data_IF_379394317357
#
_entry.id   IF_379394317357
#
_cell.length_a   1.000
_cell.length_b   1.000
_cell.length_c   1.000
_cell.angle_alpha   90.00
_cell.angle_beta   90.00
_cell.angle_gamma   90.00
#
_symmetry.space_group_name_H-M   'P 1'
#
loop_
_entity.id
_entity.type
_entity.pdbx_description
1 polymer ?
#
# COMPACT_ATOMS: atom_id res chain seq x y z
N UNK A 1 -77.43 -34.25 -36.02
CA UNK A 1 -76.03 -33.88 -35.93
C UNK A 1 -75.29 -33.02 -34.65
N UNK A 2 -76.52 -32.53 -33.82
CA UNK A 2 -76.16 -31.69 -32.63
C UNK A 2 -75.68 -32.30 -31.63
N UNK A 3 -75.35 -33.90 -31.21
CA UNK A 3 -74.86 -34.62 -30.33
C UNK A 3 -73.10 -35.19 -30.74
N UNK A 4 -72.54 -34.44 -31.62
CA UNK A 4 -71.54 -34.46 -32.17
C UNK A 4 -70.85 -32.63 -31.99
N UNK A 5 -71.43 -31.88 -31.52
CA UNK A 5 -70.55 -30.69 -31.49
C UNK A 5 -70.16 -29.99 -30.08
N UNK A 6 -71.29 -30.60 -29.35
CA UNK A 6 -71.05 -30.90 -27.70
C UNK A 6 -69.72 -31.21 -26.97
N UNK A 7 -69.67 -32.18 -27.62
CA UNK A 7 -68.62 -33.05 -27.31
C UNK A 7 -67.24 -32.70 -27.91
N UNK A 8 -67.40 -31.64 -28.71
CA UNK A 8 -66.35 -31.41 -29.35
C UNK A 8 -65.81 -30.70 -28.16
N UNK A 9 -66.47 -29.22 -28.14
CA UNK A 9 -66.79 -27.80 -27.06
C UNK A 9 -65.97 -28.27 -25.89
N UNK A 10 -66.65 -29.23 -25.30
CA UNK A 10 -66.68 -29.82 -23.91
C UNK A 10 -64.86 -30.30 -23.78
N UNK A 11 -64.24 -30.82 -24.68
CA UNK A 11 -62.87 -31.34 -24.61
C UNK A 11 -61.63 -30.31 -24.71
N UNK A 12 -62.12 -29.45 -25.68
CA UNK A 12 -61.30 -28.14 -26.54
C UNK A 12 -61.33 -27.17 -25.05
N UNK A 13 -62.44 -26.95 -24.33
CA UNK A 13 -62.33 -26.47 -22.98
C UNK A 13 -61.85 -26.95 -21.97
N UNK A 14 -61.72 -27.86 -21.92
CA UNK A 14 -60.83 -28.88 -20.60
C UNK A 14 -59.32 -28.82 -20.98
N UNK A 15 -58.73 -29.32 -22.12
CA UNK A 15 -57.50 -29.20 -22.37
C UNK A 15 -57.32 -27.80 -22.46
N UNK A 16 -57.81 -26.66 -22.65
CA UNK A 16 -57.14 -25.41 -22.33
C UNK A 16 -57.07 -24.75 -20.96
N UNK A 17 -58.11 -25.48 -20.37
CA UNK A 17 -57.88 -25.50 -18.76
C UNK A 17 -56.68 -26.23 -18.34
N UNK A 18 -56.53 -27.26 -18.78
CA UNK A 18 -55.50 -28.37 -17.77
C UNK A 18 -53.85 -27.26 -18.33
N UNK A 19 -53.87 -26.56 -19.52
CA UNK A 19 -52.48 -26.16 -20.30
C UNK A 19 -52.45 -24.97 -19.36
N UNK A 20 -53.34 -23.75 -18.79
CA UNK A 20 -53.31 -23.18 -18.32
C UNK A 20 -53.01 -23.22 -16.62
N UNK A 21 -53.24 -24.18 -15.68
CA UNK A 21 -52.81 -24.81 -14.97
C UNK A 21 -51.47 -25.40 -14.72
N UNK A 22 -50.89 -25.97 -15.42
CA UNK A 22 -49.84 -26.86 -15.93
C UNK A 22 -48.32 -25.40 -15.90
N UNK A 23 -48.78 -24.79 -16.90
CA UNK A 23 -48.00 -23.22 -17.16
C UNK A 23 -48.24 -22.52 -15.65
N UNK A 24 -49.19 -22.34 -14.95
CA UNK A 24 -49.08 -21.73 -13.53
C UNK A 24 -48.25 -22.31 -12.58
N UNK A 25 -48.46 -23.49 -12.36
CA UNK A 25 -47.57 -24.57 -11.57
C UNK A 25 -46.40 -24.17 -11.86
N UNK A 26 -45.68 -24.63 -12.94
CA UNK A 26 -44.05 -24.42 -13.52
C UNK A 26 -43.65 -22.96 -13.34
N UNK A 27 -44.52 -21.61 -13.57
CA UNK A 27 -44.14 -20.58 -12.67
C UNK A 27 -43.88 -20.38 -11.44
N UNK A 28 -44.97 -21.04 -10.45
CA UNK A 28 -44.68 -21.03 -9.24
C UNK A 28 -43.43 -21.70 -8.51
N UNK A 29 -42.89 -22.91 -9.22
CA UNK A 29 -41.82 -23.63 -9.31
C UNK A 29 -40.47 -23.32 -9.45
N UNK A 30 -40.57 -21.64 -10.48
CA UNK A 30 -39.87 -21.18 -10.93
C UNK A 30 -39.39 -19.95 -10.15
N UNK A 31 -40.12 -19.34 -9.45
CA UNK A 31 -40.07 -17.84 -8.15
C UNK A 31 -39.78 -18.66 -7.47
N UNK A 32 -39.55 -20.15 -6.68
CA UNK A 32 -38.81 -20.46 -5.64
C UNK A 32 -37.59 -20.90 -5.31
N UNK A 33 -36.67 -20.86 -6.61
CA UNK A 33 -34.95 -20.67 -6.75
C UNK A 33 -34.72 -19.42 -6.54
N UNK A 34 -35.31 -17.62 -6.58
CA UNK A 34 -34.54 -16.73 -6.53
C UNK A 34 -34.64 -16.74 -4.68
N UNK A 35 -34.01 -17.97 -3.42
CA UNK A 35 -33.80 -17.34 -2.26
C UNK A 35 -32.70 -15.79 -3.33
N UNK A 36 -32.64 -14.50 -3.01
CA UNK A 36 -31.35 -13.79 -3.10
C UNK A 36 -30.08 -14.36 -1.76
N UNK A 37 -29.31 -14.99 -2.53
CA UNK A 37 -28.08 -15.37 -2.10
C UNK A 37 -27.80 -14.25 -0.74
N UNK A 38 -27.75 -13.91 0.44
CA UNK A 38 -27.47 -12.95 1.00
C UNK A 38 -26.26 -13.18 0.82
N UNK A 39 -25.74 -12.18 0.13
CA UNK A 39 -24.57 -11.59 -0.21
C UNK A 39 -23.38 -11.91 1.03
N UNK A 40 -22.40 -13.10 0.22
CA UNK A 40 -21.51 -13.15 1.30
C UNK A 40 -20.26 -11.69 0.71
N UNK A 41 -20.83 -10.73 0.36
CA UNK A 41 -19.95 -9.24 0.02
C UNK A 41 -19.79 -8.70 1.29
N UNK A 42 -18.76 -7.42 1.31
CA UNK A 42 -18.63 -6.67 1.86
C UNK A 42 -17.25 -7.15 3.31
N UNK A 43 -16.97 -8.54 3.37
CA UNK A 43 -15.74 -8.92 4.45
C UNK A 43 -14.39 -8.14 3.65
N UNK A 44 -13.33 -7.50 4.45
CA UNK A 44 -12.67 -7.08 3.56
C UNK A 44 -12.51 -6.01 1.98
N UNK A 45 -13.83 -5.27 2.22
CA UNK A 45 -13.97 -4.50 1.06
C UNK A 45 -13.49 -3.38 1.88
N UNK A 46 -14.40 -3.01 2.86
CA UNK A 46 -13.77 -1.52 3.50
C UNK A 46 -13.41 -2.41 5.00
N UNK A 47 -12.04 -1.78 5.49
CA UNK A 47 -11.49 -2.54 6.61
C UNK A 47 -11.82 -1.28 7.63
N UNK A 48 -12.87 -0.04 7.57
CA UNK A 48 -13.14 0.82 8.62
C UNK A 48 -13.50 0.17 9.65
N UNK A 49 -13.29 0.45 10.75
CA UNK A 49 -13.85 -0.23 12.26
C UNK A 49 -12.89 -0.24 12.99
N UNK A 50 -13.69 -1.14 14.54
CA UNK A 50 -12.40 -1.66 15.56
C UNK A 50 -11.86 -3.14 14.68
N UNK A 51 -10.77 -3.28 15.39
CA UNK A 51 -9.60 -4.01 14.98
C UNK A 51 -9.06 -4.29 16.63
N UNK A 52 -8.99 -5.80 16.88
CA UNK A 52 -8.04 -6.05 18.28
C UNK A 52 -7.00 -7.49 17.90
N UNK A 53 -5.87 -7.06 17.74
CA UNK A 53 -4.66 -7.79 17.90
C UNK A 53 -4.97 -9.09 18.91
N UNK A 54 -3.26 -10.26 19.12
CA UNK A 54 -3.70 -11.21 20.12
C UNK A 54 -3.30 -10.81 21.31
N UNK A 55 -2.45 -9.24 21.12
CA UNK A 55 -1.93 -9.05 22.76
C UNK A 55 -3.59 -8.55 23.25
N UNK A 56 -4.32 -7.62 22.86
CA UNK A 56 -5.59 -7.04 23.14
C UNK A 56 -5.25 -5.67 22.96
N UNK A 57 -4.05 -5.53 22.44
CA UNK A 57 -4.35 -3.93 21.75
C UNK A 57 -5.75 -3.72 20.31
N UNK A 58 -5.90 -2.13 20.46
CA UNK A 58 -6.90 -1.99 19.38
C UNK A 58 -6.83 -1.03 18.45
N UNK A 59 -7.01 -1.16 17.41
CA UNK A 59 -7.35 -0.10 16.05
C UNK A 59 -8.71 0.08 15.45
N UNK A 60 -8.53 1.42 15.57
CA UNK A 60 -9.86 1.94 15.13
C UNK A 60 -9.29 2.93 13.89
N UNK A 61 -9.78 2.45 12.73
CA UNK A 61 -9.67 2.58 11.09
C UNK A 61 -11.23 4.11 10.73
N UNK A 62 -10.58 4.77 10.16
CA UNK A 62 -11.82 5.28 9.03
C UNK A 62 -10.85 5.07 8.16
N UNK A 63 -11.60 4.35 6.69
CA UNK A 63 -11.20 4.69 5.48
C UNK A 63 -11.52 5.54 4.89
N UNK A 64 -10.92 6.41 4.28
CA UNK A 64 -11.44 7.98 3.83
C UNK A 64 -11.59 7.57 2.10
N UNK A 65 -12.56 8.10 1.50
CA UNK A 65 -12.53 8.03 0.07
C UNK A 65 -11.01 8.67 -0.78
N UNK A 66 -10.25 9.20 -0.09
CA UNK A 66 -8.98 9.68 -0.53
C UNK A 66 -7.94 8.53 -0.47
N UNK A 67 -8.23 7.18 0.08
CA UNK A 67 -7.75 6.23 0.24
C UNK A 67 -6.64 6.69 1.44
N UNK A 68 -6.83 7.95 2.57
CA UNK A 68 -6.60 7.51 3.77
C UNK A 68 -6.58 6.72 4.95
N UNK A 69 -6.20 6.03 6.15
CA UNK A 69 -6.67 5.73 6.73
C UNK A 69 -6.20 6.52 8.06
N UNK A 70 -7.22 6.99 8.52
CA UNK A 70 -6.86 7.76 10.16
C UNK A 70 -8.00 7.17 11.31
N UNK A 71 -7.68 7.54 12.44
CA UNK A 71 -8.00 7.26 13.63
C UNK A 71 -7.04 6.99 14.97
N UNK A 72 -7.36 5.68 15.72
CA UNK A 72 -6.62 5.51 17.22
C UNK A 72 -6.64 4.03 17.37
N UNK A 73 -4.88 3.83 17.84
CA UNK A 73 -4.61 2.82 18.20
C UNK A 73 -4.12 2.96 19.69
N UNK A 74 -5.07 1.66 20.52
CA UNK A 74 -4.59 1.84 21.74
C UNK A 74 -3.86 0.10 22.07
N UNK A 75 -2.56 0.63 22.98
CA UNK A 75 -1.63 -0.50 23.05
C UNK A 75 -2.34 -0.77 24.60
N UNK A 76 -2.83 -2.39 24.33
CA UNK A 76 -2.46 -3.05 25.74
C UNK A 76 -0.84 -3.29 26.70
N UNK A 77 -0.43 -3.30 25.76
CA UNK A 77 1.15 -3.06 26.18
C UNK A 77 1.68 -2.26 26.11
N UNK A 78 2.19 -1.24 27.52
CA UNK A 78 2.74 -0.58 27.87
C UNK A 78 3.83 -0.45 28.77
N UNK A 79 4.85 -0.15 28.46
CA UNK A 79 5.85 0.26 30.08
C UNK A 79 4.96 1.12 31.02
N UNK A 80 4.16 1.77 30.87
CA UNK A 80 3.45 2.70 31.69
C UNK A 80 2.37 2.33 31.83
N UNK A 81 1.83 2.10 33.34
CA UNK A 81 0.49 1.56 34.17
C UNK A 81 -0.69 2.74 33.63
N UNK A 82 -1.40 3.04 33.26
CA UNK A 82 -2.77 3.10 33.19
C UNK A 82 -3.15 3.12 32.29
N UNK A 83 -5.21 3.72 31.88
CA UNK A 83 -6.00 3.78 30.64
C UNK A 83 -5.28 4.48 30.05
N UNK A 84 -4.58 3.69 28.58
CA UNK A 84 -3.77 4.59 27.96
C UNK A 84 -4.78 5.34 26.68
N UNK A 85 -4.42 7.16 26.97
CA UNK A 85 -4.65 7.74 25.84
C UNK A 85 -4.71 7.66 24.01
N UNK A 86 -5.62 6.83 23.49
CA UNK A 86 -5.20 6.07 21.79
C UNK A 86 -4.61 7.39 21.20
N UNK A 87 -3.74 7.02 20.37
CA UNK A 87 -2.61 7.02 19.47
C UNK A 87 -3.52 7.72 18.46
N UNK A 88 -3.06 8.75 17.53
CA UNK A 88 -3.58 8.93 15.99
C UNK A 88 -2.98 7.97 15.19
N UNK A 89 -3.32 7.31 13.84
CA UNK A 89 -2.90 6.58 12.93
C UNK A 89 -2.48 7.51 11.54
N UNK A 90 -1.56 7.42 11.31
CA UNK A 90 -1.59 7.57 9.54
C UNK A 90 -1.06 6.95 8.87
N UNK A 91 -2.10 6.53 7.91
CA UNK A 91 -2.20 5.29 6.86
C UNK A 91 -2.63 5.40 5.15
N UNK A 92 -2.38 4.37 4.56
CA UNK A 92 -3.08 4.35 3.35
C UNK A 92 -3.41 3.17 3.24
N UNK A 93 -4.75 3.07 2.41
CA UNK A 93 -4.77 1.84 1.37
C UNK A 93 -5.47 2.29 0.81
N UNK A 94 -5.59 1.81 -0.83
CA UNK A 94 -6.25 2.25 -2.17
C UNK A 94 -7.86 2.43 -2.35
N UNK A 95 -8.62 3.32 -2.06
CA UNK A 95 -10.08 3.15 -2.24
C UNK A 95 -10.66 2.48 -3.04
N UNK A 96 -11.75 1.48 -3.19
CA UNK A 96 -12.13 0.70 -4.13
C UNK A 96 -11.49 -0.09 -4.39
N UNK A 97 -10.44 -0.79 -3.70
CA UNK A 97 -9.44 -1.89 -4.24
C UNK A 97 -9.56 -3.02 -3.15
N UNK A 98 -10.68 -3.69 -3.21
CA UNK A 98 -10.29 -5.40 -2.17
C UNK A 98 -9.23 -5.72 -2.06
N UNK A 99 -8.70 -6.25 -0.72
CA UNK A 99 -7.01 -7.15 -0.75
C UNK A 99 -6.63 -6.55 -1.20
N UNK A 100 -5.99 -5.36 -1.50
CA UNK A 100 -5.29 -4.31 -1.94
C UNK A 100 -4.30 -4.25 -0.21
N UNK A 101 -2.69 -4.43 -0.30
CA UNK A 101 -1.97 -3.89 0.31
C UNK A 101 -2.26 -2.58 1.10
N UNK A 102 -2.10 -2.70 2.43
CA UNK A 102 -1.98 -1.12 3.01
C UNK A 102 -1.27 -0.97 4.26
N UNK A 103 -1.01 0.20 5.03
CA UNK A 103 0.23 0.39 5.95
C UNK A 103 -0.37 1.63 6.61
N UNK A 104 -0.31 1.41 7.88
CA UNK A 104 -0.40 2.87 8.67
C UNK A 104 0.39 2.76 10.06
N UNK A 105 1.10 3.66 10.70
CA UNK A 105 1.85 4.27 11.86
C UNK A 105 1.42 4.87 12.81
N UNK A 106 2.29 4.44 13.38
CA UNK A 106 1.79 5.26 14.90
C UNK A 106 3.09 6.07 15.45
N UNK A 107 3.01 7.25 15.76
CA UNK A 107 4.46 8.09 16.37
C UNK A 107 3.79 7.98 17.92
N UNK A 108 4.81 7.30 18.39
CA UNK A 108 4.41 7.27 20.30
C UNK A 108 5.36 8.66 21.23
N UNK A 109 4.91 9.07 22.06
CA UNK A 109 5.54 10.01 23.27
C UNK A 109 6.37 11.13 22.43
N UNK A 110 5.73 11.88 21.44
CA UNK A 110 6.05 12.78 21.01
C UNK A 110 7.29 12.53 20.24
N UNK A 111 7.65 11.67 19.62
CA UNK A 111 8.42 10.90 18.71
C UNK A 111 9.75 9.93 19.35
N UNK A 112 9.56 9.67 20.26
CA UNK A 112 10.73 8.95 20.88
C UNK A 112 10.61 7.78 20.13
N UNK A 113 10.02 6.99 19.74
CA UNK A 113 9.59 6.08 19.02
C UNK A 113 8.72 5.98 18.22
N UNK A 114 8.47 4.94 16.72
CA UNK A 114 7.30 4.88 15.78
C UNK A 114 7.19 3.37 15.20
N UNK A 115 6.08 3.42 15.53
CA UNK A 115 5.66 2.08 15.01
C UNK A 115 5.18 2.02 13.27
N UNK A 116 5.23 1.35 12.08
CA UNK A 116 5.12 1.24 11.19
C UNK A 116 4.42 -0.19 10.69
N UNK A 117 3.17 -0.40 10.44
CA UNK A 117 2.18 -1.79 10.34
C UNK A 117 2.25 -2.01 8.60
N UNK A 118 2.34 -2.93 7.98
CA UNK A 118 2.21 -3.31 6.66
C UNK A 118 1.58 -4.21 6.79
N UNK A 119 0.37 -4.37 6.08
CA UNK A 119 -0.49 -5.67 5.69
C UNK A 119 -1.20 -5.68 4.51
N UNK A 120 -2.79 -6.78 4.91
CA UNK A 120 -3.22 -6.99 3.71
C UNK A 120 -4.73 -7.42 4.45
N UNK A 121 -5.71 -6.89 4.25
CA UNK A 121 -7.50 -7.99 4.68
C UNK A 121 -7.14 -8.89 4.03
N UNK A 122 -7.99 -10.21 4.73
CA UNK A 122 -8.10 -11.30 3.98
C UNK A 122 -9.01 -11.87 4.55
N UNK A 123 -9.73 -13.11 4.23
CA UNK A 123 -10.84 -13.83 4.73
C UNK A 123 -10.18 -15.12 4.88
N UNK A 124 -10.05 -15.73 6.15
CA UNK A 124 -9.47 -16.70 6.65
C UNK A 124 -10.43 -17.77 7.69
N UNK A 125 -10.63 -18.89 7.08
CA UNK A 125 -11.85 -19.74 7.88
C UNK A 125 -13.09 -18.89 7.86
N UNK A 126 -13.68 -18.05 6.60
CA UNK A 126 -15.17 -17.27 6.89
C UNK A 126 -14.75 -16.11 7.80
N UNK A 127 -13.76 -15.52 8.26
CA UNK A 127 -13.44 -14.55 9.27
C UNK A 127 -12.65 -13.29 8.56
N UNK A 128 -12.95 -12.39 8.89
CA UNK A 128 -11.67 -10.69 8.10
C UNK A 128 -10.97 -11.06 9.18
N UNK A 129 -9.54 -10.94 9.10
CA UNK A 129 -8.80 -10.32 9.26
C UNK A 129 -7.53 -9.72 8.46
N UNK A 130 -6.86 -8.37 10.03
CA UNK A 130 -5.96 -7.98 9.00
C UNK A 130 -4.42 -8.66 9.55
N UNK A 131 -3.80 -9.38 8.74
CA UNK A 131 -2.47 -9.42 8.47
C UNK A 131 -1.13 -9.06 8.17
N UNK A 132 -0.41 -8.42 9.60
CA UNK A 132 0.32 -7.25 9.38
C UNK A 132 1.75 -7.49 9.83
N UNK A 133 2.78 -7.37 9.41
CA UNK A 133 3.87 -7.26 10.21
C UNK A 133 4.47 -5.76 10.25
N UNK A 134 5.24 -5.47 11.93
CA UNK A 134 5.49 -4.37 12.07
C UNK A 134 7.22 -4.29 12.44
N UNK A 135 7.85 -3.17 11.80
CA UNK A 135 8.80 -2.20 12.74
C UNK A 135 8.45 -1.13 13.30
N UNK A 136 9.30 -1.03 14.51
CA UNK A 136 9.01 -0.31 16.15
C UNK A 136 10.69 0.35 15.99
N UNK A 137 10.92 1.81 15.29
CA UNK A 137 11.80 2.46 15.34
C UNK A 137 11.81 2.98 16.98
N UNK A 138 13.03 2.90 17.62
CA UNK A 138 13.20 3.91 19.16
C UNK A 138 14.47 4.81 18.57
N UNK A 139 14.12 6.00 19.11
CA UNK A 139 15.09 7.38 18.86
C UNK A 139 16.43 6.68 19.52
N UNK A 140 17.55 6.94 19.29
CA UNK A 140 19.00 6.68 20.14
C UNK A 140 19.50 8.11 19.41
N UNK A 141 20.59 8.24 21.16
CA UNK A 141 21.30 9.92 20.30
C UNK A 141 22.64 9.74 19.82
N UNK A 142 22.75 8.48 19.83
CA UNK A 142 24.54 8.49 18.80
C UNK A 142 24.43 6.87 17.77
N UNK A 143 25.22 7.40 16.56
CA UNK A 143 25.71 6.46 15.67
C UNK A 143 26.06 5.08 16.05
N UNK A 144 26.58 5.22 16.92
CA UNK A 144 27.12 3.61 17.56
C UNK A 144 25.96 2.86 17.86
N UNK A 145 24.52 3.36 18.27
CA UNK A 145 23.34 2.82 19.37
C UNK A 145 22.57 2.34 18.15
N UNK A 146 22.76 2.49 16.89
CA UNK A 146 22.17 2.25 15.68
C UNK A 146 21.42 1.25 15.70
N UNK A 147 22.07 0.18 16.05
CA UNK A 147 22.26 -1.25 15.43
C UNK A 147 20.96 -1.67 15.92
N UNK A 148 20.79 -1.34 17.46
CA UNK A 148 19.51 -1.93 18.57
C UNK A 148 18.69 -1.34 18.65
N UNK A 149 18.02 -0.35 17.70
CA UNK A 149 17.19 0.77 17.24
C UNK A 149 15.92 -0.06 16.76
N UNK A 150 16.03 -1.01 15.84
CA UNK A 150 14.77 -1.66 15.26
C UNK A 150 14.23 -2.57 15.56
N UNK A 151 12.79 -2.46 15.94
CA UNK A 151 12.23 -4.09 16.56
C UNK A 151 11.16 -4.42 15.11
N UNK A 152 10.72 -6.04 15.19
CA UNK A 152 10.36 -6.24 14.13
C UNK A 152 8.98 -7.42 14.73
N UNK A 153 7.84 -7.58 14.40
CA UNK A 153 7.01 -8.88 14.69
C UNK A 153 5.83 -8.74 14.12
N UNK A 154 4.91 -9.43 14.55
CA UNK A 154 3.89 -9.71 13.52
C UNK A 154 2.43 -9.58 14.83
N UNK A 155 1.60 -8.49 13.66
CA UNK A 155 0.61 -9.08 14.70
C UNK A 155 -0.72 -9.48 13.49
N UNK A 156 -2.02 -9.69 13.60
CA UNK A 156 -2.94 -10.57 13.47
C UNK A 156 -4.37 -9.98 14.33
N UNK A 157 -4.88 -8.98 13.76
CA UNK A 157 -6.10 -8.39 14.19
C UNK A 157 -7.83 -8.71 13.73
N UNK A 158 -8.80 -9.59 14.20
CA UNK A 158 -9.26 -9.72 14.40
C UNK A 158 -10.86 -8.65 14.48
N UNK A 159 -11.34 -8.55 13.51
CA UNK A 159 -12.75 -7.44 13.71
C UNK A 159 -13.51 -7.59 14.95
N UNK A 160 -13.71 -6.91 15.25
CA UNK A 160 -14.61 -6.83 17.05
C UNK A 160 -15.77 -5.99 16.71
N UNK A 161 -16.84 -6.82 16.78
CA UNK A 161 -18.29 -6.21 16.36
C UNK A 161 -18.55 -5.30 17.67
N UNK A 162 -18.71 -4.26 17.20
CA UNK A 162 -19.19 -3.03 18.35
C UNK A 162 -20.26 -3.55 18.79
N UNK A 163 -20.78 -3.77 20.15
CA UNK A 163 -21.92 -3.82 20.69
C UNK A 163 -21.69 -1.97 20.82
N UNK A 164 -22.52 -1.28 20.97
CA UNK A 164 -23.00 0.19 20.62
C UNK A 164 -22.55 0.42 21.87
N UNK A 165 -21.78 1.46 22.41
CA UNK A 165 -21.72 2.14 23.76
C UNK A 165 -20.00 3.42 23.28
N UNK A 166 -20.82 4.30 23.39
CA UNK A 166 -19.87 5.39 23.92
C UNK A 166 -18.68 6.22 22.97
N UNK A 167 -18.71 6.83 22.46
CA UNK A 167 -17.92 7.99 21.98
C UNK A 167 -17.39 8.73 23.11
N UNK A 168 -16.55 9.03 23.80
CA UNK A 168 -16.05 10.00 24.66
C UNK A 168 -15.41 11.07 24.03
N UNK A 169 -15.91 12.34 24.46
CA UNK A 169 -15.38 13.74 23.78
C UNK A 169 -14.25 13.79 24.05
N UNK A 170 -12.87 13.59 23.62
CA UNK A 170 -11.45 14.50 23.99
C UNK A 170 -11.13 15.91 23.52
N UNK A 171 -10.74 16.92 23.92
CA UNK A 171 -10.41 17.94 23.73
C UNK A 171 -8.94 17.70 22.95
N UNK A 172 -8.87 18.47 22.10
CA UNK A 172 -7.41 18.56 21.37
C UNK A 172 -6.65 19.83 21.84
N UNK A 173 -5.73 19.46 22.51
CA UNK A 173 -4.93 20.36 22.92
C UNK A 173 -3.75 20.53 21.77
N UNK A 174 -3.59 22.02 21.90
CA UNK A 174 -2.81 22.22 20.58
C UNK A 174 -0.84 22.44 21.63
N UNK A 175 0.00 21.82 20.22
CA UNK A 175 1.27 21.86 20.62
C UNK A 175 2.10 23.14 21.24
N UNK A 176 2.76 23.18 22.16
CA UNK A 176 3.60 24.25 22.34
C UNK A 176 4.92 23.82 21.51
N UNK A 177 5.49 25.40 20.87
CA UNK A 177 6.59 25.93 19.93
C UNK A 177 7.53 26.19 20.70
N UNK A 178 8.18 25.24 20.51
CA UNK A 178 9.61 25.08 21.07
C UNK A 178 10.57 25.60 19.93
N UNK A 179 11.65 26.31 20.53
CA UNK A 179 12.46 27.26 19.46
C UNK A 179 13.29 26.23 19.60
N UNK A 180 14.05 25.13 19.45
CA UNK A 180 14.94 24.17 18.70
C UNK A 180 15.44 24.27 17.45
N UNK A 181 16.24 23.63 17.40
CA UNK A 181 16.80 23.06 15.82
C UNK A 181 16.12 22.18 15.23
N UNK A 182 15.03 22.34 14.36
CA UNK A 182 13.99 21.44 13.93
C UNK A 182 14.95 20.10 13.45
N UNK A 183 13.86 18.87 13.26
CA UNK A 183 14.31 17.94 12.24
C UNK A 183 13.91 17.92 11.30
N UNK A 184 14.66 18.74 10.35
CA UNK A 184 14.76 18.78 9.30
C UNK A 184 14.73 17.74 8.04
N UNK A 185 13.33 16.89 7.84
CA UNK A 185 12.93 16.43 6.46
C UNK A 185 12.76 16.41 5.44
N UNK A 186 12.21 17.59 5.54
CA UNK A 186 11.69 18.68 4.19
C UNK A 186 12.97 18.72 2.69
N UNK A 187 12.58 18.38 1.73
CA UNK A 187 13.58 17.94 0.61
C UNK A 187 13.85 16.68 -0.24
N UNK A 188 14.82 17.15 -0.57
CA UNK A 188 14.75 15.93 -1.38
C UNK A 188 16.01 14.83 -0.83
N UNK A 189 15.67 13.56 -0.76
CA UNK A 189 17.13 13.05 -0.59
C UNK A 189 17.19 11.34 -1.10
N UNK A 190 18.11 11.09 -1.73
CA UNK A 190 18.95 9.97 -2.77
C UNK A 190 19.44 8.74 -1.51
N UNK A 191 18.75 7.55 -1.83
CA UNK A 191 19.43 6.33 -1.35
C UNK A 191 20.52 5.70 -2.14
N UNK A 192 21.39 4.37 -1.76
CA UNK A 192 22.38 3.89 -2.32
C UNK A 192 22.09 2.92 -3.50
N UNK A 193 20.87 2.71 -3.53
CA UNK A 193 20.05 1.70 -5.11
C UNK A 193 20.00 2.84 -6.11
N UNK A 194 19.90 4.34 -5.58
CA UNK A 194 19.68 5.50 -6.96
C UNK A 194 18.19 5.72 -7.33
N UNK A 195 17.15 5.70 -5.76
CA UNK A 195 15.92 6.32 -5.93
C UNK A 195 15.88 7.62 -4.71
N UNK A 196 14.87 8.06 -5.34
CA UNK A 196 14.64 9.88 -5.07
C UNK A 196 13.36 9.69 -3.79
N UNK A 197 13.78 10.09 -2.84
CA UNK A 197 12.24 10.59 -2.56
C UNK A 197 11.91 12.49 -2.33
N UNK A 198 10.90 12.72 -1.94
CA UNK A 198 11.18 14.36 -2.18
C UNK A 198 9.67 14.08 -0.68
N UNK A 199 9.88 14.22 0.13
CA UNK A 199 9.44 15.20 1.81
C UNK A 199 8.85 16.31 1.82
N UNK A 200 7.34 16.65 2.26
CA UNK A 200 7.13 17.95 2.82
C UNK A 200 6.24 17.40 4.29
N UNK A 201 6.95 18.17 4.91
CA UNK A 201 6.75 17.91 6.37
C UNK A 201 5.79 18.81 7.12
N UNK A 202 4.42 18.99 7.90
CA UNK A 202 3.23 19.86 7.88
C UNK A 202 3.92 19.99 9.58
N UNK A 203 3.62 21.36 10.16
CA UNK A 203 3.91 21.60 12.13
C UNK A 203 2.91 21.00 12.19
N UNK A 204 2.02 19.74 12.32
CA UNK A 204 0.80 18.62 12.83
C UNK A 204 2.00 17.66 12.68
N UNK A 205 2.99 17.81 11.85
CA UNK A 205 4.00 16.19 12.24
C UNK A 205 3.34 15.21 10.86
N UNK A 206 2.90 15.98 9.99
CA UNK A 206 2.29 14.61 8.52
C UNK A 206 3.55 15.19 7.65
N UNK A 207 3.85 13.86 7.09
CA UNK A 207 4.41 13.97 6.42
C UNK A 207 4.17 13.59 4.63
N UNK A 208 4.25 14.24 3.60
CA UNK A 208 3.35 14.06 2.40
C UNK A 208 4.59 14.02 1.08
N UNK A 209 4.76 13.37 0.11
CA UNK A 209 5.67 13.13 -0.76
C UNK A 209 5.60 12.64 -1.77
N UNK A 210 6.82 12.49 -2.55
CA UNK A 210 6.51 11.63 -3.84
C UNK A 210 8.22 10.70 -3.60
N UNK A 211 8.10 9.43 -4.15
CA UNK A 211 8.51 8.43 -4.07
C UNK A 211 9.11 7.94 -5.51
N UNK A 212 10.14 7.60 -5.62
CA UNK A 212 10.78 7.10 -7.40
C UNK A 212 11.81 6.11 -7.55
N UNK A 213 11.62 4.68 -7.42
CA UNK A 213 11.97 4.02 -6.81
C UNK A 213 13.51 3.33 -8.33
N UNK A 214 14.43 3.17 -7.74
CA UNK A 214 15.20 3.03 -9.53
C UNK A 214 15.62 1.61 -9.31
N UNK A 215 14.69 0.45 -8.38
CA UNK A 215 15.04 -0.93 -8.49
C UNK A 215 13.06 -0.87 -8.33
N UNK A 216 12.80 -2.50 -9.41
CA UNK A 216 11.73 -2.81 -9.28
C UNK A 216 11.78 -4.84 -9.26
N UNK A 217 11.09 -6.08 -8.54
CA UNK A 217 11.52 -6.96 -8.45
C UNK A 217 10.84 -7.56 -9.94
N UNK A 218 10.01 -7.31 -10.18
CA UNK A 218 8.80 -7.67 -11.22
C UNK A 218 9.06 -6.24 -12.54
N UNK A 219 9.67 -6.10 -14.04
CA UNK A 219 9.08 -5.44 -14.28
C UNK A 219 8.13 -4.58 -14.40
N UNK A 220 7.72 -3.60 -14.29
CA UNK A 220 6.52 -3.06 -13.71
C UNK A 220 6.27 -2.88 -12.79
N UNK A 221 6.22 -3.12 -11.70
CA UNK A 221 6.02 -3.47 -10.30
C UNK A 221 5.94 -1.70 -9.67
N UNK A 222 6.76 -0.70 -9.92
CA UNK A 222 7.10 0.57 -9.88
C UNK A 222 6.02 1.00 -10.09
N UNK A 223 5.26 0.70 -11.37
CA UNK A 223 3.95 1.22 -12.11
C UNK A 223 4.60 2.05 -12.98
N UNK A 224 4.01 3.29 -13.73
CA UNK A 224 4.24 4.21 -14.86
C UNK A 224 4.40 5.44 -14.11
N UNK A 225 4.52 5.91 -13.07
CA UNK A 225 5.07 7.08 -12.72
C UNK A 225 5.58 7.07 -11.10
N UNK A 226 5.65 8.22 -10.55
CA UNK A 226 6.04 8.12 -9.05
C UNK A 226 4.78 7.57 -8.32
N UNK A 227 5.57 7.42 -6.83
CA UNK A 227 4.62 6.99 -6.07
C UNK A 227 4.00 8.13 -5.22
N UNK A 228 3.25 7.83 -4.26
CA UNK A 228 2.59 9.31 -3.48
C UNK A 228 3.59 8.61 -1.51
N UNK A 229 4.02 9.51 -1.31
CA UNK A 229 4.18 9.24 0.24
C UNK A 229 3.54 10.02 1.10
N UNK A 230 3.54 8.75 1.95
CA UNK A 230 2.38 9.62 3.64
C UNK A 230 2.88 9.38 4.52
N UNK A 231 3.08 9.77 5.53
CA UNK A 231 3.83 9.72 7.00
C UNK A 231 3.73 10.48 7.97
N UNK A 232 4.67 10.22 9.23
CA UNK A 232 4.08 10.84 10.22
C UNK A 232 5.62 10.60 10.92
N UNK A 233 5.71 12.42 12.03
CA UNK A 233 6.61 12.24 13.10
C UNK A 233 6.10 13.01 13.80
N UNK A 234 7.12 13.30 15.07
CA UNK A 234 6.80 14.51 16.18
C UNK A 234 7.52 15.59 15.14
N UNK A 235 6.72 16.25 15.11
CA UNK A 235 7.20 18.05 14.29
C UNK A 235 7.85 18.76 15.43
N UNK A 236 8.71 19.69 15.35
CA UNK A 236 9.52 20.48 16.04
C UNK A 236 10.47 19.43 17.16
N UNK A 237 10.44 18.33 17.06
CA UNK A 237 11.29 17.62 18.22
C UNK A 237 12.18 17.38 17.68
N UNK A 238 13.80 17.63 17.67
CA UNK A 238 15.08 16.94 17.28
C UNK A 238 15.04 15.52 17.57
N UNK A 239 14.75 15.39 18.20
CA UNK A 239 15.04 13.91 18.94
C UNK A 239 13.77 12.88 18.54
N UNK A 240 13.33 12.89 17.08
CA UNK A 240 11.67 12.19 16.16
C UNK A 240 12.81 11.08 15.51
N UNK A 241 12.06 9.91 15.62
CA UNK A 241 11.76 9.16 14.48
C UNK A 241 10.36 9.29 13.83
N UNK A 242 10.36 8.68 12.58
CA UNK A 242 9.50 9.18 11.43
C UNK A 242 9.17 7.24 10.83
N UNK A 243 7.70 8.10 10.10
CA UNK A 243 7.99 6.82 9.50
C UNK A 243 7.44 7.50 8.22
N UNK A 244 7.32 6.93 6.76
CA UNK A 244 6.94 6.68 5.28
C UNK A 244 6.18 5.65 4.83
N UNK A 245 5.01 5.82 4.11
CA UNK A 245 4.38 4.80 3.56
C UNK A 245 4.32 5.31 2.07
N UNK A 246 4.61 4.01 1.33
CA UNK A 246 4.58 4.19 -0.08
C UNK A 246 3.84 2.60 -0.81
N UNK A 247 2.68 3.36 -1.55
CA UNK A 247 1.58 2.34 -2.61
C UNK A 247 2.06 2.16 -3.70
N UNK A 248 2.48 0.87 -3.80
CA UNK A 248 2.69 0.48 -5.48
C UNK A 248 1.29 -0.25 -6.53
N UNK A 249 1.33 0.74 -7.62
CA UNK A 249 0.92 -0.33 -8.55
C UNK A 249 -0.97 0.09 -8.29
N UNK A 250 -1.45 0.70 -7.24
CA UNK A 250 -2.61 1.09 -6.47
C UNK A 250 -3.01 -0.06 -5.85
N UNK A 251 -2.15 -0.48 -4.85
CA UNK A 251 -2.00 -1.73 -3.92
C UNK A 251 -1.79 -2.98 -4.00
N UNK A 252 -1.02 -3.52 -4.97
CA UNK A 252 -0.48 -4.21 -5.64
C UNK A 252 0.68 -4.94 -4.61
N UNK A 253 1.25 -3.82 -4.04
CA UNK A 253 2.01 -3.88 -2.63
C UNK A 253 2.48 -2.37 -2.11
N UNK A 254 2.97 -2.50 -0.84
CA UNK A 254 2.94 -1.05 -0.18
C UNK A 254 4.07 -1.27 0.53
N UNK A 255 5.14 -0.43 0.96
CA UNK A 255 6.37 -0.19 1.69
C UNK A 255 6.29 0.80 2.96
N UNK A 256 6.39 0.07 3.97
CA UNK A 256 6.04 0.95 5.46
C UNK A 256 7.62 1.15 5.49
N UNK A 257 8.46 2.42 5.61
CA UNK A 257 9.55 2.35 6.25
C UNK A 257 9.29 3.06 7.56
N UNK A 258 10.65 3.11 8.54
CA UNK A 258 10.83 4.05 9.68
C UNK A 258 12.09 4.27 9.74
N UNK A 259 12.18 5.32 10.36
CA UNK A 259 13.85 5.81 10.42
C UNK A 259 13.66 6.95 11.83
N UNK A 260 15.44 7.14 11.14
CA UNK A 260 15.83 8.91 12.23
C UNK A 260 16.87 9.05 11.40
N UNK A 261 16.82 10.86 11.83
CA UNK A 261 17.38 11.11 11.55
C UNK A 261 18.67 11.64 11.88
N UNK A 262 19.77 10.90 11.16
CA UNK A 262 21.07 11.33 12.26
C UNK A 262 21.95 12.16 11.89
N UNK A 263 23.13 12.81 12.25
CA UNK A 263 24.30 13.77 11.78
C UNK A 263 25.45 12.64 12.36
N UNK A 264 25.95 12.18 12.10
CA UNK A 264 26.94 11.18 11.89
C UNK A 264 29.01 12.15 11.74
N UNK A 265 29.79 11.51 11.81
CA UNK A 265 31.28 11.63 11.52
C UNK A 265 31.59 12.86 10.93
N UNK A 266 30.95 13.22 9.54
CA UNK A 266 31.12 13.90 8.66
C UNK A 266 30.30 15.39 8.68
N UNK A 267 29.48 15.46 10.09
CA UNK A 267 28.33 16.72 10.04
C UNK A 267 27.11 16.51 8.93
N UNK A 268 26.92 15.54 8.48
CA UNK A 268 26.15 15.06 7.13
C UNK A 268 24.61 14.31 7.41
N UNK A 269 23.23 15.07 7.31
CA UNK A 269 22.54 14.38 7.69
C UNK A 269 22.10 13.06 6.77
N UNK A 270 21.67 12.19 7.73
CA UNK A 270 22.06 10.58 7.00
C UNK A 270 20.23 10.65 7.65
N UNK A 271 19.33 9.82 6.82
CA UNK A 271 18.06 9.23 7.05
C UNK A 271 18.38 7.97 7.05
N UNK A 272 18.39 6.98 8.27
CA UNK A 272 18.33 5.88 8.53
C UNK A 272 17.61 5.18 8.43
N UNK A 273 17.14 4.05 7.71
CA UNK A 273 15.67 4.16 7.59
C UNK A 273 15.32 2.15 6.92
N UNK A 274 14.34 1.71 7.87
CA UNK A 274 14.31 0.32 7.53
C UNK A 274 12.81 0.40 6.83
N UNK A 275 12.46 -1.10 6.13
CA UNK A 275 11.20 -1.17 5.69
C UNK A 275 10.63 -2.18 5.69
N UNK A 276 9.30 -2.49 5.10
CA UNK A 276 8.81 -3.76 5.05
C UNK A 276 8.10 -3.35 3.71
N UNK A 277 8.45 -4.39 2.77
CA UNK A 277 7.39 -4.39 1.60
C UNK A 277 6.42 -5.52 2.05
N UNK A 278 5.41 -5.34 2.00
CA UNK A 278 4.33 -6.11 2.05
C UNK A 278 3.61 -6.11 0.28
N UNK A 279 3.48 -7.55 -0.45
CA UNK A 279 3.15 -7.76 -1.26
C UNK A 279 1.46 -8.15 -1.26
N UNK A 280 0.30 -8.29 -2.04
CA UNK A 280 -0.70 -8.39 -2.28
C UNK A 280 -1.02 -10.27 -2.38
N UNK A 281 -1.66 -10.87 -1.41
CA UNK A 281 -1.39 -12.44 -2.04
C UNK A 281 -3.32 -12.67 -2.03
N UNK A 282 -3.60 -13.78 -3.06
CA UNK A 282 -4.72 -14.20 -2.88
C UNK A 282 -5.11 -14.98 -1.62
N UNK A 283 -5.02 -15.88 -0.89
CA UNK A 283 -5.28 -16.81 -0.06
C UNK A 283 -3.96 -16.48 0.93
N UNK A 284 -4.99 -16.68 2.36
CA UNK A 284 -4.33 -16.88 3.14
C UNK A 284 -2.54 -17.84 3.82
N UNK A 285 -2.81 -18.87 2.46
CA UNK A 285 -1.60 -20.01 2.80
C UNK A 285 -0.47 -19.32 1.85
N UNK A 286 -0.53 -18.28 1.43
CA UNK A 286 0.44 -17.30 0.76
C UNK A 286 1.04 -16.64 1.70
N UNK A 287 0.32 -16.08 2.59
CA UNK A 287 0.65 -14.71 3.56
C UNK A 287 1.72 -15.14 4.34
N UNK A 288 2.96 -15.97 4.41
CA UNK A 288 3.93 -16.80 4.88
C UNK A 288 5.12 -15.46 4.01
N UNK A 289 4.82 -16.11 3.08
CA UNK A 289 5.90 -15.04 1.62
C UNK A 289 5.96 -13.76 1.19
N UNK A 290 4.82 -13.18 2.02
CA UNK A 290 4.46 -11.69 1.21
C UNK A 290 4.74 -10.68 2.06
N UNK A 291 5.76 -10.76 2.61
CA UNK A 291 6.46 -9.37 3.44
C UNK A 291 7.93 -9.54 3.62
N UNK A 292 8.48 -8.93 2.67
CA UNK A 292 9.96 -8.35 2.89
C UNK A 292 10.62 -7.44 3.74
N UNK A 293 11.70 -7.90 4.11
CA UNK A 293 12.50 -6.34 4.75
C UNK A 293 14.20 -5.88 4.66
N UNK A 294 14.30 -4.85 4.66
CA UNK A 294 15.61 -4.35 4.08
C UNK A 294 16.10 -3.03 4.66
N UNK A 295 16.92 -2.21 4.34
CA UNK A 295 17.37 -1.56 5.06
C UNK A 295 17.96 -0.20 4.06
N UNK A 296 17.67 0.90 3.86
CA UNK A 296 18.76 1.45 3.30
C UNK A 296 18.93 3.08 4.00
N UNK A 297 19.97 3.41 3.84
CA UNK A 297 20.05 4.79 4.07
C UNK A 297 20.39 6.31 3.09
N UNK A 298 19.47 7.15 3.14
CA UNK A 298 19.36 7.99 2.24
C UNK A 298 20.25 9.33 2.77
N UNK A 299 20.79 10.26 1.69
CA UNK A 299 21.39 11.57 2.03
C UNK A 299 21.25 12.31 0.74
N UNK A 300 21.21 14.15 1.00
CA UNK A 300 21.01 14.73 0.14
C UNK A 300 21.59 14.92 -0.68
N UNK A 301 22.83 14.40 -0.97
CA UNK A 301 23.44 14.39 -2.28
C UNK A 301 23.43 12.80 -3.18
N UNK A 302 23.22 12.64 -4.12
CA UNK A 302 23.18 11.66 -4.81
C UNK A 302 24.38 10.94 -4.75
N UNK A 303 23.76 9.90 -4.44
CA UNK A 303 24.69 8.28 -4.16
C UNK A 303 24.69 7.43 -5.55
N UNK A 304 23.71 7.75 -6.91
CA UNK A 304 24.13 6.19 -7.58
C UNK A 304 22.95 6.84 -8.44
N UNK A 305 22.98 6.72 -9.74
CA UNK A 305 22.02 7.15 -10.68
C UNK A 305 21.01 6.85 -10.82
N UNK A 306 19.73 7.23 -11.40
CA UNK A 306 18.19 6.89 -11.30
C UNK A 306 17.55 7.35 -11.23
N UNK A 307 15.73 7.32 -11.70
CA UNK A 307 15.00 8.26 -12.21
C UNK A 307 14.67 9.08 -11.13
N UNK A 308 14.58 11.11 -11.95
CA UNK A 308 14.72 11.99 -10.82
C UNK A 308 13.26 13.20 -11.37
N UNK A 309 12.57 12.91 -10.85
CA UNK A 309 11.32 14.80 -10.80
C UNK A 309 11.95 15.36 -12.31
N UNK A 310 13.41 15.77 -11.76
CA UNK A 310 13.71 17.21 -12.83
C UNK A 310 14.08 16.57 -14.01
N UNK A 311 14.12 15.33 -14.16
CA UNK A 311 14.37 15.10 -15.75
C UNK A 311 13.19 14.31 -15.98
N UNK A 312 11.74 14.30 -15.97
CA UNK A 312 11.07 13.45 -15.82
C UNK A 312 11.12 11.78 -15.84
N UNK A 313 12.14 11.63 -15.40
CA UNK A 313 12.43 9.65 -15.10
C UNK A 313 11.53 9.72 -14.21
N UNK A 314 10.43 8.60 -13.96
CA UNK A 314 9.51 7.79 -12.43
C UNK A 314 9.66 7.05 -11.85
N UNK A 315 10.20 6.47 -12.80
CA UNK A 315 10.38 4.67 -13.22
C UNK A 315 12.05 4.04 -13.40
N UNK A 316 11.90 3.10 -12.77
CA UNK A 316 13.65 2.17 -13.47
C UNK A 316 13.23 2.59 -14.75
N UNK A 317 14.78 2.28 -15.17
CA UNK A 317 14.88 2.32 -16.64
C UNK A 317 14.91 -0.21 -16.88
N UNK A 318 13.76 0.22 -18.05
CA UNK A 318 13.41 -1.07 -18.19
C UNK A 318 14.04 -1.16 -19.33
N UNK A 319 15.11 -2.13 -19.50
CA UNK A 319 15.80 -2.28 -20.99
C UNK A 319 14.81 -2.69 -22.27
N UNK A 320 15.04 -1.90 -22.89
CA UNK A 320 14.25 -1.87 -24.05
C UNK A 320 13.07 -0.92 -24.68
N UNK A 321 12.70 -0.37 -23.48
CA UNK A 321 11.92 1.10 -23.39
C UNK A 321 13.05 2.47 -23.98
N UNK A 322 13.40 2.01 -25.05
CA UNK A 322 14.05 3.24 -26.18
C UNK A 322 12.42 4.62 -26.43
N UNK A 323 12.39 5.60 -25.91
CA UNK A 323 11.46 6.47 -25.61
C UNK A 323 12.06 6.72 -27.07
N UNK A 324 11.35 7.02 -28.39
CA UNK A 324 11.19 7.66 -29.30
C UNK A 324 11.54 8.94 -29.26
N UNK A 325 12.29 9.65 -29.21
CA UNK A 325 12.94 10.99 -29.17
C UNK A 325 14.26 11.25 -29.98
N UNK A 326 14.25 11.47 -30.89
CA UNK A 326 15.93 11.80 -31.91
C UNK A 326 16.88 11.24 -32.00
N UNK A 327 16.66 10.72 -33.53
CA UNK A 327 17.94 10.05 -33.76
C UNK A 327 19.25 11.44 -34.39
N UNK A 328 20.22 10.48 -33.72
CA UNK A 328 21.75 10.51 -34.49
C UNK A 328 22.34 9.12 -34.94
N UNK A 329 21.72 8.87 -35.08
CA UNK A 329 22.73 7.11 -34.94
C UNK A 329 23.74 7.23 -36.23
N UNK A 330 25.51 7.42 -35.52
CA UNK A 330 26.34 6.91 -35.92
C UNK A 330 26.92 5.54 -36.19
N UNK A 331 26.04 4.52 -37.20
CA UNK A 331 26.45 3.17 -37.32
C UNK A 331 27.53 3.58 -37.97
N UNK A 332 28.82 3.10 -37.18
CA UNK A 332 30.20 2.28 -38.14
C UNK A 332 29.78 0.71 -38.30
N UNK A 333 29.05 0.41 -39.03
CA UNK A 333 29.09 -1.07 -39.14
C UNK A 333 30.51 -1.76 -40.60
N UNK A 334 31.51 -1.82 -39.66
CA UNK A 334 32.41 -3.03 -40.39
C UNK A 334 31.52 -4.58 -40.31
N UNK A 335 31.33 -4.45 -41.36
CA UNK A 335 31.09 -6.12 -41.82
C UNK A 335 30.65 -6.38 -43.26
N UNK A 336 31.80 -6.22 -43.80
CA UNK A 336 30.90 -6.98 -45.48
C UNK A 336 31.88 -7.39 -46.17
N UNK A 337 31.83 -8.54 -45.83
CA UNK A 337 33.05 -9.74 -46.86
C UNK A 337 32.56 -10.16 -48.12
N UNK A 338 32.87 -9.91 -48.78
CA UNK A 338 32.90 -10.87 -50.16
C UNK A 338 31.19 -11.42 -51.37
N UNK A 339 31.64 -10.47 -52.34
CA UNK A 339 31.62 -11.47 -53.80
C UNK A 339 31.72 -10.10 -54.78
N UNK A 340 32.90 -10.14 -55.47
CA UNK A 340 32.83 -11.02 -57.20
C UNK A 340 32.22 -10.45 -58.25
N UNK A 341 33.32 -9.28 -59.38
CA UNK A 341 34.02 -10.23 -60.16
C UNK A 341 34.50 -9.14 -61.51
N UNK A 342 35.56 -9.69 -62.17
CA UNK A 342 36.41 -9.69 -63.26
C UNK A 342 36.58 -8.03 -64.02
N UNK A 343 38.22 -8.38 -63.81
CA UNK A 343 38.75 -8.24 -65.21
C UNK A 343 38.34 -6.65 -66.04
N UNK A 344 39.20 -5.86 -66.10
CA UNK A 344 39.93 -5.57 -67.51
C UNK A 344 40.94 -4.25 -67.23
N UNK A 345 42.46 -4.41 -66.80
CA UNK A 345 43.10 -4.43 -68.41
C UNK A 345 43.76 -2.76 -68.98
N UNK A 346 44.18 -2.01 -68.96
CA UNK A 346 44.98 -1.39 -70.24
C UNK A 346 44.24 0.10 -70.19
N UNK A 347 44.89 1.39 -70.61
CA UNK A 347 45.91 1.70 -71.05
C UNK A 347 46.63 3.00 -70.09
N UNK A 348 48.22 2.75 -70.47
CA UNK A 348 49.59 3.91 -70.73
C UNK A 348 48.95 5.11 -69.96
N UNK A 349 50.47 5.53 -69.40
CA UNK A 349 51.32 6.86 -69.44
C UNK A 349 51.24 8.02 -68.23
#
# INVERSE_FOLDING_TARGET
MQKKYETFYSKTLFETRAERMVSNLLFLNFLLYFLPSVTQATLCEDISGRWVNTLGSEVVIDHLQSGVLRGKYYTAVSSTRGELPGHEIVGTLPYNKPGSSFAFSVTWNNGSSTTVWTGQCLVCNGKATLETTWLLRSFVNSCIDKWKSTCIGKDVFEWKLTTEKGIPNQNLETPHKSTVSKCDLHGIWYNNVGSEVILNQTEYGVISGEYRTAVEREKGSAGATHSLVYGSSAYGNPNTTFSLIVVWRGGASVTGWIGQRHICENNTAILEMSWLLRSKVDSCDDVWKSTMFGVNSFTRHEQKLGPRRNLGKHTPNRDGEDFGGGSASLIISNILLVAALFSAWIVHD
#
